data_IF_570553792313
#
_entry.id   IF_570553792313
#
_cell.length_a   1.000
_cell.length_b   1.000
_cell.length_c   1.000
_cell.angle_alpha   90.00
_cell.angle_beta   90.00
_cell.angle_gamma   90.00
#
_symmetry.space_group_name_H-M   'P 1'
#
loop_
_entity.id
_entity.type
_entity.pdbx_description
1 polymer ?
#
# COMPACT_ATOMS: atom_id res chain seq x y z
N UNK A 1 -15.61 -25.07 -45.90
CA UNK A 1 -14.83 -25.23 -44.60
C UNK A 1 -14.95 -23.66 -44.31
N UNK A 2 -15.95 -23.71 -43.38
CA UNK A 2 -16.58 -22.94 -42.09
C UNK A 2 -16.10 -22.78 -40.96
N UNK A 3 -16.14 -24.56 -40.68
CA UNK A 3 -16.18 -25.06 -39.40
C UNK A 3 -14.93 -24.59 -38.58
N UNK A 4 -13.54 -24.31 -39.06
CA UNK A 4 -12.25 -24.40 -38.86
C UNK A 4 -12.11 -22.95 -38.30
N UNK A 5 -13.06 -22.42 -38.12
CA UNK A 5 -12.77 -20.88 -36.89
C UNK A 5 -13.71 -20.65 -36.00
N UNK A 6 -14.09 -21.93 -36.11
CA UNK A 6 -15.43 -21.60 -34.70
C UNK A 6 -14.69 -21.99 -33.35
N UNK A 7 -13.98 -23.47 -33.66
CA UNK A 7 -13.19 -24.26 -32.25
C UNK A 7 -12.00 -22.91 -31.90
N UNK A 8 -11.50 -22.40 -32.39
CA UNK A 8 -10.40 -21.40 -31.87
C UNK A 8 -10.41 -20.71 -30.69
N UNK A 9 -12.05 -20.04 -30.59
CA UNK A 9 -12.63 -19.64 -30.05
C UNK A 9 -13.35 -19.56 -28.53
N UNK A 10 -13.32 -21.10 -28.17
CA UNK A 10 -13.95 -21.58 -27.12
C UNK A 10 -12.61 -21.92 -26.17
N UNK A 11 -11.47 -22.05 -26.32
CA UNK A 11 -10.04 -22.70 -25.99
C UNK A 11 -9.61 -21.28 -24.79
N UNK A 12 -9.72 -20.30 -25.05
CA UNK A 12 -9.12 -18.54 -24.86
C UNK A 12 -9.73 -18.19 -23.49
N UNK A 13 -11.12 -18.75 -22.79
CA UNK A 13 -11.36 -18.06 -21.38
C UNK A 13 -11.89 -19.22 -20.60
N UNK A 14 -10.72 -19.52 -19.84
CA UNK A 14 -10.67 -18.36 -18.54
C UNK A 14 -8.64 -18.77 -18.39
N UNK A 15 -8.10 -17.78 -19.19
CA UNK A 15 -6.87 -17.68 -17.73
C UNK A 15 -6.40 -16.49 -17.28
N UNK A 16 -7.64 -15.54 -17.43
CA UNK A 16 -7.31 -14.27 -16.89
C UNK A 16 -8.14 -13.85 -16.02
N UNK A 17 -9.43 -14.94 -15.80
CA UNK A 17 -10.04 -14.64 -14.63
C UNK A 17 -9.35 -15.07 -13.10
N UNK A 18 -8.23 -14.56 -12.92
CA UNK A 18 -7.68 -14.31 -11.03
C UNK A 18 -8.97 -13.13 -10.45
N UNK A 19 -9.87 -13.19 -10.23
CA UNK A 19 -10.40 -11.85 -9.73
C UNK A 19 -9.33 -11.48 -8.63
N UNK A 20 -9.27 -9.80 -9.30
CA UNK A 20 -8.34 -9.36 -7.92
C UNK A 20 -8.72 -9.52 -6.86
N UNK A 21 -8.57 -10.20 -5.76
CA UNK A 21 -8.80 -9.56 -4.51
C UNK A 21 -7.99 -8.78 -4.13
N UNK A 22 -8.92 -7.78 -3.43
CA UNK A 22 -8.05 -6.32 -2.94
C UNK A 22 -6.70 -7.06 -2.25
N UNK A 23 -5.83 -6.81 -2.53
CA UNK A 23 -3.94 -7.14 -1.71
C UNK A 23 -4.10 -6.02 -0.57
N UNK A 24 -3.94 -6.94 0.99
CA UNK A 24 -4.41 -6.09 1.92
C UNK A 24 -3.08 -5.30 1.75
N UNK A 25 -3.44 -3.76 2.20
CA UNK A 25 -1.90 -3.18 2.23
C UNK A 25 -1.19 -3.34 3.26
N UNK A 26 0.22 -3.39 2.74
CA UNK A 26 1.09 -3.37 3.60
C UNK A 26 2.01 -1.96 4.44
N UNK A 27 1.73 -1.74 5.37
CA UNK A 27 1.62 -0.61 6.19
C UNK A 27 3.15 0.02 6.02
N UNK A 28 4.54 -0.27 5.93
CA UNK A 28 6.20 0.11 5.44
C UNK A 28 5.81 0.56 4.20
N UNK A 29 5.41 -0.42 3.29
CA UNK A 29 5.37 0.02 1.89
C UNK A 29 4.52 0.77 1.23
N UNK A 30 3.33 0.48 1.64
CA UNK A 30 2.02 1.53 1.15
C UNK A 30 1.80 2.92 1.78
N UNK A 31 1.72 2.88 3.13
CA UNK A 31 1.32 3.75 3.81
C UNK A 31 2.83 5.08 4.44
N UNK A 32 4.03 4.50 5.13
CA UNK A 32 5.15 4.90 5.34
C UNK A 32 5.66 5.99 4.47
N UNK A 33 5.84 5.56 3.22
CA UNK A 33 6.19 6.31 2.50
C UNK A 33 5.56 7.83 2.44
N UNK A 34 4.01 7.70 2.41
CA UNK A 34 3.63 8.97 2.19
C UNK A 34 3.25 9.61 3.05
N UNK A 35 3.60 9.20 4.86
CA UNK A 35 3.81 10.04 5.82
C UNK A 35 4.88 10.99 5.56
N UNK A 36 6.11 10.32 5.02
CA UNK A 36 7.19 11.26 4.76
C UNK A 36 7.16 12.00 3.93
N UNK A 37 6.06 11.84 2.50
CA UNK A 37 6.27 12.82 1.56
C UNK A 37 4.91 13.66 1.74
N UNK A 38 4.04 13.22 2.61
CA UNK A 38 3.36 14.69 3.34
C UNK A 38 4.19 15.57 4.26
N UNK A 39 5.32 15.02 4.56
CA UNK A 39 6.23 15.34 5.86
C UNK A 39 5.50 15.53 7.10
N UNK A 40 4.60 14.47 7.30
CA UNK A 40 3.95 14.41 8.63
C UNK A 40 5.15 13.39 9.18
N UNK A 41 5.78 12.72 9.15
CA UNK A 41 7.24 11.87 9.85
C UNK A 41 8.22 13.20 9.40
N UNK A 42 8.18 14.14 9.64
CA UNK A 42 9.50 15.35 9.55
C UNK A 42 9.86 15.34 11.04
N UNK A 43 11.48 15.90 11.29
CA UNK A 43 11.71 16.43 11.85
C UNK A 43 10.87 17.52 12.34
N UNK A 44 10.64 18.43 11.97
CA UNK A 44 9.80 20.00 12.32
C UNK A 44 8.24 19.30 12.87
N UNK A 45 7.82 18.55 12.70
CA UNK A 45 6.48 18.40 13.06
C UNK A 45 6.56 16.49 13.92
N UNK A 46 5.34 15.59 13.25
CA UNK A 46 5.22 14.57 14.14
C UNK A 46 6.14 13.49 14.09
N UNK A 47 7.43 13.69 13.07
CA UNK A 47 8.53 13.06 13.54
C UNK A 47 9.97 13.89 14.31
N UNK A 48 9.56 14.70 14.47
CA UNK A 48 10.31 15.64 16.16
C UNK A 48 10.71 14.65 16.87
N UNK A 49 11.62 14.69 17.64
CA UNK A 49 12.13 13.52 19.20
C UNK A 49 11.22 13.94 20.17
N UNK A 50 9.81 15.47 20.01
CA UNK A 50 9.06 15.22 21.38
C UNK A 50 7.82 14.92 20.17
N UNK A 51 7.53 14.68 19.07
CA UNK A 51 6.45 15.20 18.42
C UNK A 51 5.33 16.05 18.99
N UNK A 52 4.18 16.19 18.35
CA UNK A 52 3.10 17.45 18.31
C UNK A 52 2.24 17.73 19.29
N UNK A 53 1.28 18.13 19.51
CA UNK A 53 0.13 17.67 20.50
C UNK A 53 0.09 16.72 21.35
N UNK A 54 0.65 15.62 21.86
CA UNK A 54 1.02 14.63 22.43
C UNK A 54 0.93 13.20 20.95
N UNK A 55 0.87 13.52 19.65
CA UNK A 55 1.18 13.00 18.92
C UNK A 55 2.60 12.62 17.94
N UNK A 56 3.07 11.20 18.26
CA UNK A 56 4.52 10.84 17.43
C UNK A 56 4.67 9.92 17.01
N UNK A 57 5.06 10.16 15.78
CA UNK A 57 5.84 9.37 14.33
C UNK A 57 7.16 9.48 14.56
N UNK A 58 7.79 8.24 14.36
CA UNK A 58 9.27 7.73 14.08
C UNK A 58 10.05 8.93 13.19
N UNK A 59 11.04 9.15 13.39
CA UNK A 59 11.87 10.32 12.42
C UNK A 59 12.26 9.59 10.74
N UNK A 60 11.65 10.49 10.06
CA UNK A 60 11.45 10.02 8.17
C UNK A 60 11.02 8.46 8.65
N UNK A 61 9.79 7.89 9.85
CA UNK A 61 9.04 7.04 9.25
C UNK A 61 9.88 5.95 9.31
N UNK A 62 10.87 5.65 10.28
CA UNK A 62 11.82 4.54 10.35
C UNK A 62 11.50 3.36 11.15
N UNK A 63 10.85 3.67 11.59
CA UNK A 63 10.20 2.84 12.54
C UNK A 63 8.67 2.39 12.08
N UNK A 64 8.29 1.62 11.41
CA UNK A 64 6.62 1.76 10.94
C UNK A 64 5.83 0.72 11.62
N UNK A 65 6.89 0.15 12.42
CA UNK A 65 5.33 -0.86 13.80
C UNK A 65 5.61 0.31 14.55
N UNK A 66 6.38 0.92 15.35
CA UNK A 66 6.04 2.42 16.12
C UNK A 66 4.78 3.15 15.46
N UNK A 67 5.07 3.91 14.55
CA UNK A 67 4.32 4.11 13.63
C UNK A 67 2.96 3.99 13.30
N UNK A 68 2.80 2.70 13.07
CA UNK A 68 1.31 1.75 13.21
C UNK A 68 0.70 2.18 14.36
N UNK A 69 1.42 1.61 15.43
CA UNK A 69 0.84 1.91 16.78
C UNK A 69 0.33 3.19 17.55
N UNK A 70 0.80 4.14 16.72
CA UNK A 70 0.63 5.79 17.26
C UNK A 70 -0.78 5.84 16.42
N UNK A 71 -1.32 5.15 15.19
CA UNK A 71 -1.97 5.76 14.39
C UNK A 71 -3.36 5.05 14.43
N UNK A 72 -3.29 3.80 15.25
CA UNK A 72 -4.38 2.87 15.96
C UNK A 72 -4.78 3.16 17.39
#
# INVERSE_FOLDING_TARGET
MPQLRVIAAAIALPLFAEADEPKPFHFAHDISPLLVKQACASAECHGAATGQAGFKLSLFAMNPAADYAALT
#
